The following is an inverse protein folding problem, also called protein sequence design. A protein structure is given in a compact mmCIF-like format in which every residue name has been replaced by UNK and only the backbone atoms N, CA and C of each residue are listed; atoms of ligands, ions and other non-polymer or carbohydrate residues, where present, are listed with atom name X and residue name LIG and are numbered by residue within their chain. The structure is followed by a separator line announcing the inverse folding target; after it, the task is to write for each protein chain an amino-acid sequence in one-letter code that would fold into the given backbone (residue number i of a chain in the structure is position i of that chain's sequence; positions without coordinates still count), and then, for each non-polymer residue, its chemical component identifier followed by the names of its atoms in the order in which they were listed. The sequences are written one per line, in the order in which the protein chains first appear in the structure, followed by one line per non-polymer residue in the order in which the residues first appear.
data_IF_888676916495
#
_entry.id   IF_888676916495
#
_cell.length_a   1.000
_cell.length_b   1.000
_cell.length_c   1.000
_cell.angle_alpha   90.00
_cell.angle_beta   90.00
_cell.angle_gamma   90.00
#
_symmetry.space_group_name_H-M   'P 1'
#
loop_
_entity.id
_entity.type
_entity.pdbx_description
1 polymer ?
#
# COMPACT_ATOMS: atom_id res chain seq x y z
N UNK A 1 -24.67 2.12 -17.97
CA UNK A 1 -23.86 3.40 -17.33
C UNK A 1 -22.59 2.92 -16.25
N UNK A 2 -21.48 3.62 -17.14
CA UNK A 2 -20.48 3.33 -16.13
C UNK A 2 -20.12 3.62 -14.82
N UNK A 3 -20.20 2.46 -13.51
CA UNK A 3 -20.26 3.01 -12.27
C UNK A 3 -19.15 3.06 -11.42
N UNK A 4 -18.64 4.05 -10.50
CA UNK A 4 -17.44 4.25 -9.93
C UNK A 4 -16.88 2.55 -9.73
N UNK A 5 -17.16 2.06 -9.55
CA UNK A 5 -16.82 0.45 -8.81
C UNK A 5 -16.65 -0.40 -10.16
N UNK A 6 -17.12 -0.54 -11.22
CA UNK A 6 -17.01 -0.38 -12.64
C UNK A 6 -15.29 -0.28 -13.20
N UNK A 7 -15.74 1.12 -12.58
CA UNK A 7 -14.00 2.08 -13.56
C UNK A 7 -12.68 1.60 -12.46
N UNK A 8 -12.91 1.16 -11.19
CA UNK A 8 -12.00 1.08 -10.07
C UNK A 8 -11.57 -0.09 -10.39
N UNK A 9 -12.46 -1.22 -10.60
CA UNK A 9 -11.74 -2.74 -11.12
C UNK A 9 -11.30 -2.28 -12.72
N UNK A 10 -12.00 -2.08 -13.45
CA UNK A 10 -10.91 -2.21 -14.93
C UNK A 10 -9.66 -1.20 -14.85
N UNK A 11 -9.22 -0.33 -13.75
CA UNK A 11 -7.66 0.60 -13.82
C UNK A 11 -6.62 -0.47 -13.37
N UNK A 12 -7.21 -1.42 -12.49
CA UNK A 12 -6.55 -2.23 -11.36
C UNK A 12 -5.69 -3.26 -12.23
N UNK A 13 -4.34 -2.88 -12.07
CA UNK A 13 -3.47 -3.87 -13.15
C UNK A 13 -3.93 -5.53 -12.40
N UNK A 14 -3.62 -6.38 -13.80
CA UNK A 14 -3.75 -8.10 -13.62
C UNK A 14 -2.41 -7.92 -12.52
N UNK A 15 -2.25 -9.14 -11.82
CA UNK A 15 -0.87 -9.62 -11.35
C UNK A 15 -1.12 -11.22 -11.38
N UNK A 16 -0.14 -11.73 -12.70
CA UNK A 16 -0.20 -12.73 -13.31
C UNK A 16 0.18 -14.12 -12.01
N UNK A 17 0.98 -13.57 -11.12
CA UNK A 17 1.45 -14.51 -9.62
C UNK A 17 0.72 -14.75 -8.51
N UNK A 18 -0.56 -13.72 -8.47
CA UNK A 18 -1.90 -14.38 -7.89
C UNK A 18 -2.78 -15.10 -8.38
N UNK A 19 -2.33 -16.40 -7.59
CA UNK A 19 -3.08 -17.83 -7.42
C UNK A 19 -4.04 -17.73 -6.99
N UNK A 20 -5.56 -17.74 -7.48
CA UNK A 20 -6.39 -17.55 -6.88
C UNK A 20 -6.91 -19.09 -6.74
N UNK A 21 -6.54 -19.78 -5.43
CA UNK A 21 -6.89 -20.63 -5.07
C UNK A 21 -8.03 -20.89 -4.59
N UNK A 22 -9.31 -22.23 -4.58
CA UNK A 22 -10.02 -22.09 -3.99
C UNK A 22 -9.85 -22.89 -2.22
N UNK A 23 -8.88 -23.26 -2.02
CA UNK A 23 -8.12 -23.28 -0.73
C UNK A 23 -8.07 -22.30 -0.03
N UNK A 24 -8.34 -21.10 -0.45
CA UNK A 24 -7.86 -19.98 0.43
C UNK A 24 -8.43 -19.41 1.59
N UNK A 25 -7.85 -18.77 2.70
CA UNK A 25 -8.77 -18.04 3.61
C UNK A 25 -9.10 -16.53 3.20
N UNK A 26 -10.49 -16.36 3.20
CA UNK A 26 -10.68 -15.32 2.87
C UNK A 26 -10.07 -13.60 3.25
N UNK A 27 -9.25 -13.68 3.92
CA UNK A 27 -8.12 -12.97 4.45
C UNK A 27 -7.12 -12.83 2.98
N UNK A 28 -6.32 -14.62 2.49
CA UNK A 28 -5.42 -14.21 1.48
C UNK A 28 -6.35 -14.36 -0.09
N UNK A 29 -7.65 -14.59 0.30
CA UNK A 29 -8.39 -13.67 -1.06
C UNK A 29 -8.24 -12.49 -1.18
N UNK A 30 -9.12 -12.03 -0.39
CA UNK A 30 -8.90 -10.29 0.12
C UNK A 30 -7.43 -9.79 -0.32
N UNK A 31 -6.11 -10.06 0.48
CA UNK A 31 -5.22 -9.76 -0.05
C UNK A 31 -4.70 -9.76 -1.79
N UNK A 32 -5.05 -11.09 -2.15
CA UNK A 32 -4.46 -10.95 -3.52
C UNK A 32 -5.24 -10.88 -4.49
N UNK A 33 -6.56 -10.52 -4.43
CA UNK A 33 -7.47 -10.35 -5.40
C UNK A 33 -8.00 -8.45 -5.30
N UNK A 34 -7.63 -8.15 -3.91
CA UNK A 34 -7.67 -6.55 -3.69
C UNK A 34 -6.83 -5.66 -3.68
N UNK A 35 -6.44 -5.94 -2.18
CA UNK A 35 -5.34 -5.31 -1.74
C UNK A 35 -3.85 -5.31 -2.77
N UNK A 36 -3.17 -6.24 -2.95
CA UNK A 36 -1.88 -6.46 -3.98
C UNK A 36 -2.38 -5.38 -5.18
N UNK A 37 -3.64 -5.74 -5.80
CA UNK A 37 -3.68 -4.59 -7.35
C UNK A 37 -3.66 -3.31 -6.73
N UNK A 38 -4.64 -2.73 -5.74
CA UNK A 38 -4.78 -1.50 -5.28
C UNK A 38 -3.63 -0.87 -5.48
N UNK A 39 -3.28 -1.90 -4.27
CA UNK A 39 -1.52 -1.46 -3.94
C UNK A 39 -0.37 -0.93 -4.98
N UNK A 40 -0.45 -2.20 -5.54
CA UNK A 40 0.26 -1.91 -7.12
C UNK A 40 -0.27 -0.35 -8.30
N UNK A 41 -2.08 -0.37 -8.37
CA UNK A 41 -2.16 1.23 -8.84
C UNK A 41 -2.11 2.01 -8.44
N UNK A 42 -1.75 1.98 -7.15
CA UNK A 42 -1.36 3.62 -6.12
C UNK A 42 0.56 3.03 -6.02
N UNK A 43 0.99 2.49 -6.90
CA UNK A 43 2.55 2.86 -6.55
C UNK A 43 3.14 4.38 -6.56
N UNK A 44 2.99 4.84 -7.57
CA UNK A 44 3.28 6.49 -7.65
C UNK A 44 2.46 7.35 -6.93
N UNK A 45 1.70 7.56 -6.24
CA UNK A 45 1.03 8.04 -5.27
C UNK A 45 1.81 7.21 -3.66
N UNK A 46 2.14 6.28 -3.73
CA UNK A 46 2.35 6.11 -2.26
C UNK A 46 4.18 6.57 -2.35
N UNK A 47 4.94 6.50 -3.36
CA UNK A 47 6.05 6.87 -3.52
C UNK A 47 6.19 8.27 -3.13
N UNK A 48 5.53 8.84 -3.94
CA UNK A 48 5.35 10.51 -3.38
C UNK A 48 4.83 11.03 -1.86
N UNK A 49 3.81 9.95 -1.70
CA UNK A 49 3.12 10.61 0.25
C UNK A 49 4.73 10.31 0.67
N UNK A 50 5.11 9.13 0.68
CA UNK A 50 6.41 8.67 1.35
C UNK A 50 7.89 9.80 1.44
N UNK A 51 7.78 10.25 0.23
CA UNK A 51 8.78 11.38 0.05
C UNK A 51 8.77 12.84 0.31
N UNK A 52 7.05 13.03 0.27
CA UNK A 52 6.45 13.85 1.62
C UNK A 52 7.22 14.15 2.90
N UNK A 53 6.21 12.55 3.70
CA UNK A 53 6.77 12.14 4.76
C UNK A 53 8.49 12.21 4.68
N UNK A 54 9.26 12.16 4.21
CA UNK A 54 10.94 12.25 4.58
C UNK A 54 11.05 13.67 4.79
N UNK A 55 10.75 14.46 3.62
CA UNK A 55 10.59 16.14 3.70
C UNK A 55 9.97 17.29 4.87
N UNK A 56 8.98 16.24 5.29
CA UNK A 56 8.22 17.01 6.86
C UNK A 56 10.04 16.30 7.80
N UNK A 57 10.44 15.65 7.84
CA UNK A 57 11.49 14.86 8.79
C UNK A 57 12.76 15.32 8.83
N UNK A 58 12.39 16.16 7.75
CA UNK A 58 14.27 17.16 7.58
C UNK A 58 15.21 16.57 6.54
N UNK A 59 14.49 15.34 5.95
CA UNK A 59 15.46 14.64 4.76
C UNK A 59 16.64 13.40 5.67
N UNK A 60 16.22 13.29 6.59
CA UNK A 60 17.33 12.39 7.36
C UNK A 60 17.25 11.33 6.22
N UNK A 61 16.65 10.61 6.06
CA UNK A 61 16.36 9.80 5.22
C UNK A 61 17.35 9.51 4.22
N UNK A 62 17.91 10.66 2.89
CA UNK A 62 18.94 10.51 2.36
C UNK A 62 20.22 10.51 2.73
N UNK A 63 20.54 10.84 4.40
CA UNK A 63 21.64 10.26 4.84
C UNK A 63 21.87 9.37 5.32
N UNK A 64 20.95 8.27 5.61
CA UNK A 64 21.12 7.18 5.88
C UNK A 64 21.42 5.44 4.54
N UNK A 65 22.50 4.90 5.18
CA UNK A 65 22.82 3.66 4.32
C UNK A 65 21.55 3.07 4.20
N UNK A 66 21.71 1.89 2.60
CA UNK A 66 20.36 1.53 2.54
C UNK A 66 19.96 0.67 3.39
N UNK A 67 20.32 -0.34 4.18
CA UNK A 67 20.11 -1.00 5.22
C UNK A 67 19.14 -0.18 6.20
N UNK A 68 19.69 0.80 6.58
CA UNK A 68 19.20 1.95 8.08
C UNK A 68 17.71 2.93 6.92
N UNK A 69 17.43 3.15 5.72
CA UNK A 69 16.79 3.34 4.91
C UNK A 69 15.68 2.76 5.33
N UNK A 70 15.79 0.96 5.19
CA UNK A 70 14.65 -0.06 5.25
C UNK A 70 14.03 -0.14 6.43
N UNK A 71 14.91 0.15 7.54
CA UNK A 71 14.93 -0.03 8.49
C UNK A 71 13.81 1.78 9.21
N UNK A 72 13.81 2.68 8.35
CA UNK A 72 13.32 3.77 8.65
C UNK A 72 11.92 3.51 7.71
N UNK A 73 11.54 2.97 6.90
CA UNK A 73 10.51 2.62 6.41
C UNK A 73 9.47 2.36 6.77
N UNK A 74 10.27 1.01 8.42
CA UNK A 74 9.67 0.26 8.81
C UNK A 74 8.92 1.24 9.76
N UNK A 75 10.39 1.43 10.18
CA UNK A 75 9.65 2.58 11.41
C UNK A 75 8.92 3.81 11.38
N UNK A 76 8.92 4.40 10.12
CA UNK A 76 7.35 5.02 9.39
C UNK A 76 6.58 4.64 9.81
N UNK A 77 5.65 3.67 8.97
CA UNK A 77 4.72 3.11 9.13
C UNK A 77 4.49 2.22 10.25
N UNK A 78 5.44 1.92 11.12
CA UNK A 78 4.69 1.22 13.05
C UNK A 78 4.78 2.40 13.49
N UNK A 79 5.24 3.49 13.69
CA UNK A 79 5.27 4.07 14.71
C UNK A 79 4.72 5.47 14.54
N UNK A 80 4.63 6.22 13.56
CA UNK A 80 3.62 7.32 13.07
C UNK A 80 1.91 6.74 12.44
N UNK A 81 1.06 7.05 13.59
CA UNK A 81 -0.06 6.76 13.36
C UNK A 81 -0.90 7.71 12.68
N UNK A 82 -0.28 9.07 12.43
CA UNK A 82 -1.17 9.97 10.97
C UNK A 82 -0.51 9.56 10.03
N UNK A 83 0.61 9.31 9.64
CA UNK A 83 1.37 8.47 8.49
C UNK A 83 0.41 7.32 7.88
N UNK A 84 0.57 6.73 8.96
CA UNK A 84 -0.08 5.06 8.64
C UNK A 84 -1.54 5.20 8.43
N UNK A 85 -2.09 5.64 8.80
CA UNK A 85 -3.70 6.65 8.38
C UNK A 85 -3.58 7.28 7.35
N UNK A 86 -3.31 7.69 6.54
CA UNK A 86 -2.71 8.48 5.56
C UNK A 86 -2.63 7.60 4.46
N UNK A 87 -1.35 6.02 4.79
CA UNK A 87 -1.36 5.62 3.98
C UNK A 87 -3.01 4.49 3.63
N UNK A 88 -3.54 3.95 4.65
CA UNK A 88 -5.18 2.69 5.06
C UNK A 88 -5.80 3.55 4.25
N UNK A 89 -6.40 5.33 4.33
CA UNK A 89 -7.09 5.77 3.57
C UNK A 89 -7.04 6.01 2.07
N UNK A 90 -5.51 5.97 1.62
CA UNK A 90 -5.07 6.10 0.05
C UNK A 90 -5.70 4.33 -0.51
N UNK A 91 -5.42 3.54 0.29
CA UNK A 91 -5.59 2.46 -0.33
C UNK A 91 -7.38 1.88 -0.11
N UNK A 92 -7.74 2.50 1.14
CA UNK A 92 -9.46 1.68 1.26
C UNK A 92 -9.63 2.63 0.38
N UNK A 93 -9.61 3.98 -0.28
CA UNK A 93 -10.17 4.72 -0.84
C UNK A 93 -10.50 4.21 -2.30
N UNK A 94 -9.67 3.36 -2.75
CA UNK A 94 -10.05 2.49 -3.96
C UNK A 94 -10.75 1.12 -4.28
N UNK A 95 -11.57 1.10 -3.09
CA UNK A 95 -12.24 -0.18 -2.82
C UNK A 95 -13.57 0.15 -3.35
N UNK A 96 -14.37 -1.36 -4.12
CA UNK A 96 -15.63 -1.24 -4.50
C UNK A 96 -16.46 -1.22 -2.82
N UNK A 97 -18.06 -0.56 -3.18
CA UNK A 97 -18.98 -1.27 -1.71
C UNK A 97 -18.45 -2.26 -1.29
N UNK A 98 -18.78 -3.49 -2.35
CA UNK A 98 -18.46 -5.07 -1.82
C UNK A 98 -17.65 -5.33 -1.02
N UNK A 99 -16.31 -4.35 -1.74
CA UNK A 99 -15.09 -5.18 -0.86
C UNK A 99 -14.55 -4.13 0.42
N UNK A 100 -15.36 -2.99 0.67
CA UNK A 100 -15.55 -2.19 1.92
C UNK A 100 -16.21 -2.96 2.91
N UNK A 101 -17.99 -3.69 2.46
CA UNK A 101 -18.50 -4.86 3.33
C UNK A 101 -18.00 -5.60 3.94
N UNK A 102 -16.90 -6.33 2.82
CA UNK A 102 -16.16 -7.76 2.98
C UNK A 102 -15.07 -7.16 4.45
N UNK A 103 -14.40 -5.49 4.20
CA UNK A 103 -12.81 -5.20 4.84
C UNK A 103 -13.61 -4.88 6.28
N UNK A 104 -14.46 -4.43 6.49
CA UNK A 104 -14.92 -4.03 7.82
C UNK A 104 -15.59 -4.98 9.00
N UNK A 105 -15.42 -6.24 7.87
CA UNK A 105 -15.97 -7.50 8.93
C UNK A 105 -14.49 -8.35 9.26
N UNK A 106 -13.53 -7.72 8.97
CA UNK A 106 -12.02 -8.09 9.60
C UNK A 106 -11.26 -7.25 9.38
N UNK A 107 -11.19 -5.74 9.75
CA UNK A 107 -10.72 -4.50 9.25
C UNK A 107 -9.42 -4.81 10.05
N UNK A 108 -9.14 -5.09 11.30
CA UNK A 108 -8.39 -5.66 11.90
C UNK A 108 -6.28 -6.08 11.40
N UNK A 109 -7.22 -7.49 11.07
CA UNK A 109 -6.37 -8.29 10.23
C UNK A 109 -5.77 -7.62 8.86
N UNK A 110 -6.76 -7.35 8.09
CA UNK A 110 -7.01 -6.91 6.67
C UNK A 110 -5.78 -4.94 6.68
N UNK A 111 -5.65 -4.35 7.86
CA UNK A 111 -5.20 -3.90 7.92
C UNK A 111 -3.50 -4.20 8.38
N UNK A 112 -3.03 -4.90 8.94
CA UNK A 112 -1.90 -5.81 9.37
C UNK A 112 -1.51 -5.96 7.70
N UNK A 113 -1.86 -6.90 6.80
CA UNK A 113 -1.77 -7.21 5.98
C UNK A 113 -1.51 -6.18 4.75
N UNK A 114 -2.32 -5.12 4.62
CA UNK A 114 -2.25 -3.66 4.04
C UNK A 114 -1.33 -3.42 4.01
N UNK A 115 -0.52 -2.98 5.76
CA UNK A 115 1.08 -2.54 6.03
C UNK A 115 1.80 -2.72 5.71
N UNK A 116 2.04 -4.22 5.51
CA UNK A 116 2.85 -5.59 4.76
C UNK A 116 2.96 -5.05 3.40
N UNK A 117 2.03 -4.81 2.82
CA UNK A 117 1.78 -5.07 1.30
C UNK A 117 2.51 -3.45 1.06
N UNK A 118 2.31 -2.37 2.11
CA UNK A 118 2.72 -1.59 1.65
C UNK A 118 3.86 -0.95 2.17
N UNK A 119 4.65 -1.41 3.03
CA UNK A 119 6.11 -1.76 3.63
C UNK A 119 6.89 -2.34 2.30
N UNK A 120 6.83 -3.28 1.99
CA UNK A 120 7.35 -4.40 0.43
C UNK A 120 7.18 -3.55 -0.39
N UNK A 121 5.90 -2.63 -0.47
CA UNK A 121 6.28 -1.87 -1.89
C UNK A 121 7.30 -0.40 -2.20
N UNK A 122 7.22 0.10 -0.65
CA UNK A 122 8.05 1.12 -0.43
C UNK A 122 9.91 0.05 -0.53
N UNK A 123 9.98 -0.46 -0.14
CA UNK A 123 10.82 -1.17 -0.24
C UNK A 123 11.59 -2.23 -1.40
N UNK A 124 10.67 -2.31 -2.00
CA UNK A 124 11.41 -2.99 -3.37
C UNK A 124 11.31 -2.01 -3.89
N UNK A 125 10.84 -0.51 -3.88
CA UNK A 125 11.10 1.17 -5.38
C UNK A 125 11.98 1.56 -3.97
N UNK A 126 12.64 1.63 -3.78
CA UNK A 126 13.97 1.90 -2.56
C UNK A 126 14.61 2.83 -3.24
N UNK A 127 15.05 2.24 -4.43
CA UNK A 127 15.54 3.49 -5.36
C UNK A 127 15.06 4.49 -6.19
N UNK A 128 13.67 4.23 -6.22
CA UNK A 128 12.21 5.83 -6.49
C UNK A 128 12.53 6.63 -5.20
N UNK A 129 12.98 5.99 -4.17
CA UNK A 129 12.76 7.44 -3.11
C UNK A 129 14.37 7.68 -2.95
N UNK A 130 15.12 7.85 -4.18
CA UNK A 130 16.23 8.68 -3.99
C UNK A 130 16.01 10.46 -3.98
N UNK A 131 17.11 11.56 -3.88
CA UNK A 131 16.57 12.90 -3.83
C UNK A 131 16.11 13.52 -5.37
N UNK A 132 16.72 12.14 -6.25
CA UNK A 132 16.83 12.94 -7.81
C UNK A 132 15.59 12.43 -8.43
N UNK A 133 14.71 12.17 -7.21
CA UNK A 133 12.80 12.14 -6.99
C UNK A 133 12.00 13.14 -6.45
N UNK A 134 12.62 13.82 -5.61
CA UNK A 134 12.09 14.14 -4.47
C UNK A 134 11.74 15.55 -4.70
#
# INVERSE_FOLDING_TARGET
METRDSLLLRMRPEISSAKINANMSADEFFQNKTLRPVAKLQNELLLAVFRNYVAKHKNVFYDLTIEKRLDYIENAIHKDMKFRNSLKGIIIGQFTLEEFEIYIKNSSALNKRMMDIVKERLKSNIQLLEYDFA
#
